data_IF_082603501874
#
_entry.id   IF_082603501874
#
_cell.length_a   1.000
_cell.length_b   1.000
_cell.length_c   1.000
_cell.angle_alpha   90.00
_cell.angle_beta   90.00
_cell.angle_gamma   90.00
#
_symmetry.space_group_name_H-M   'P 1'
#
loop_
_entity.id
_entity.type
_entity.pdbx_description
1 polymer ?
#
# COMPACT_ATOMS: atom_id res chain seq x y z
N UNK A 1 3.29 15.47 15.51
CA UNK A 1 2.87 16.82 15.07
C UNK A 1 3.72 17.80 14.83
N UNK A 2 3.50 18.58 13.98
CA UNK A 2 4.73 19.85 13.24
C UNK A 2 4.40 21.08 14.14
N UNK A 3 5.21 21.55 14.86
CA UNK A 3 4.99 22.96 15.38
C UNK A 3 3.69 23.98 14.87
N UNK A 4 3.62 23.98 13.82
CA UNK A 4 2.66 24.79 12.97
C UNK A 4 1.44 24.42 12.79
N UNK A 5 1.03 23.42 13.09
CA UNK A 5 0.15 22.47 13.27
C UNK A 5 -0.79 22.48 14.57
N UNK A 6 0.17 23.46 15.80
CA UNK A 6 -0.36 23.51 16.85
C UNK A 6 -1.00 25.18 16.52
N UNK A 7 -0.19 26.06 15.81
CA UNK A 7 -0.92 27.44 16.14
C UNK A 7 -1.85 27.62 14.67
N UNK A 8 -2.52 26.19 14.13
CA UNK A 8 -3.55 26.47 13.48
C UNK A 8 -5.16 26.79 13.97
N UNK A 9 -6.19 27.51 13.46
CA UNK A 9 -7.32 27.74 13.97
C UNK A 9 -7.79 26.79 14.09
N UNK A 10 -7.48 25.71 13.43
CA UNK A 10 -8.16 24.07 13.86
C UNK A 10 -7.93 23.09 12.90
N UNK A 11 -7.85 21.84 13.32
CA UNK A 11 -7.84 20.84 12.76
C UNK A 11 -8.37 19.73 11.96
N UNK A 12 -8.25 18.93 10.67
CA UNK A 12 -8.88 18.18 9.88
C UNK A 12 -8.24 16.87 10.01
N UNK A 13 -8.63 15.68 10.63
CA UNK A 13 -8.11 15.00 10.56
C UNK A 13 -8.72 13.38 9.36
N UNK A 14 -8.07 12.78 8.55
CA UNK A 14 -9.08 11.83 8.29
C UNK A 14 -9.14 10.41 8.94
N UNK A 15 -10.29 10.77 9.55
CA UNK A 15 -10.55 9.33 10.41
C UNK A 15 -12.06 9.84 10.85
N UNK A 16 -12.87 8.78 11.55
CA UNK A 16 -13.80 9.36 12.26
C UNK A 16 -13.96 9.18 13.33
N UNK A 17 -15.21 9.22 14.03
CA UNK A 17 -15.70 9.91 15.45
C UNK A 17 -15.38 8.27 16.67
N UNK A 18 -15.98 7.11 15.63
CA UNK A 18 -16.21 6.11 16.25
C UNK A 18 -14.83 4.92 16.27
N UNK A 19 -13.98 5.31 15.70
CA UNK A 19 -12.75 4.49 15.11
C UNK A 19 -11.74 5.15 16.74
N UNK A 20 -11.74 6.65 16.84
CA UNK A 20 -10.44 7.25 17.68
C UNK A 20 -11.09 8.11 18.68
N UNK A 21 -12.32 7.39 19.62
CA UNK A 21 -12.81 8.62 19.73
C UNK A 21 -11.68 9.24 21.30
N UNK A 22 -11.21 8.19 22.04
CA UNK A 22 -10.31 8.79 23.01
C UNK A 22 -8.74 9.12 22.59
N UNK A 23 -8.62 9.33 21.53
CA UNK A 23 -7.76 9.80 20.57
C UNK A 23 -8.01 11.34 20.13
N UNK A 24 -8.76 10.79 18.90
CA UNK A 24 -9.73 12.30 19.50
C UNK A 24 -10.14 13.99 20.79
N UNK A 25 -9.77 13.15 21.98
CA UNK A 25 -10.06 13.92 23.07
C UNK A 25 -9.25 14.21 23.55
N UNK A 26 -8.30 13.18 23.28
CA UNK A 26 -6.88 13.95 23.58
C UNK A 26 -6.19 14.91 22.64
N UNK A 27 -6.12 14.64 21.29
CA UNK A 27 -5.78 15.86 20.42
C UNK A 27 -6.33 17.32 21.07
N UNK A 28 -7.64 17.24 21.01
CA UNK A 28 -8.38 18.40 21.21
C UNK A 28 -7.92 18.84 22.94
N UNK A 29 -7.77 18.39 23.78
CA UNK A 29 -6.61 18.48 25.22
C UNK A 29 -5.40 19.33 24.50
N UNK A 30 -4.77 18.47 23.71
CA UNK A 30 -3.29 18.83 23.27
C UNK A 30 -3.83 20.35 22.99
N UNK A 31 -4.41 20.67 21.78
CA UNK A 31 -4.58 21.81 21.03
C UNK A 31 -5.32 22.68 21.72
N UNK A 32 -5.67 22.70 22.68
CA UNK A 32 -6.57 23.55 23.81
C UNK A 32 -7.80 24.12 23.21
N UNK A 33 -8.34 23.29 22.28
CA UNK A 33 -10.06 23.84 21.97
C UNK A 33 -10.30 22.77 21.17
N UNK A 34 -11.30 23.00 20.97
CA UNK A 34 -12.49 21.70 19.92
C UNK A 34 -12.64 21.75 18.74
N UNK A 35 -12.37 22.60 17.94
CA UNK A 35 -12.08 23.10 16.64
C UNK A 35 -11.05 21.63 15.79
N UNK A 36 -11.47 20.33 16.46
CA UNK A 36 -10.77 19.46 15.63
C UNK A 36 -11.87 18.35 14.77
N UNK A 37 -11.64 18.42 13.86
CA UNK A 37 -12.89 17.26 13.03
C UNK A 37 -12.42 15.95 12.59
N UNK A 38 -12.79 15.11 12.34
CA UNK A 38 -12.20 13.79 12.07
C UNK A 38 -13.32 13.41 10.75
N UNK A 39 -12.69 13.80 9.33
CA UNK A 39 -13.57 14.04 7.91
C UNK A 39 -13.11 12.60 7.59
N UNK A 40 -13.73 11.50 8.20
CA UNK A 40 -12.94 10.25 6.99
C UNK A 40 -14.30 9.36 7.61
N UNK A 41 -13.96 7.94 6.42
CA UNK A 41 -12.58 7.69 6.07
C UNK A 41 -12.80 8.59 4.52
N UNK A 42 -11.69 9.47 3.97
CA UNK A 42 -11.92 10.43 2.91
C UNK A 42 -12.04 9.22 1.28
N UNK A 43 -12.54 9.37 0.95
CA UNK A 43 -13.02 8.32 -0.26
C UNK A 43 -11.92 9.23 -1.23
N UNK A 44 -11.05 7.86 -2.20
CA UNK A 44 -10.26 7.85 -3.29
C UNK A 44 -11.12 9.32 -4.01
N UNK A 45 -10.77 9.78 -5.15
CA UNK A 45 -11.44 10.68 -6.02
C UNK A 45 -11.67 9.66 -6.96
N UNK A 46 -12.95 9.46 -7.77
CA UNK A 46 -13.26 8.58 -8.87
C UNK A 46 -12.86 9.74 -9.63
N UNK A 47 -11.54 9.33 -10.42
CA UNK A 47 -11.59 9.95 -12.17
C UNK A 47 -13.18 9.73 -12.96
N UNK A 48 -13.62 10.71 -13.48
CA UNK A 48 -14.99 10.64 -14.54
C UNK A 48 -14.67 9.43 -15.52
N UNK A 49 -15.74 9.12 -15.90
CA UNK A 49 -14.97 8.09 -16.86
C UNK A 49 -14.70 8.56 -18.22
N UNK A 50 -14.78 9.66 -18.30
CA UNK A 50 -13.92 10.49 -19.43
C UNK A 50 -12.59 10.59 -19.38
N UNK A 51 -11.90 9.91 -19.67
CA UNK A 51 -10.45 9.17 -19.82
C UNK A 51 -9.76 8.57 -19.36
N UNK A 52 -10.19 6.93 -19.18
CA UNK A 52 -10.11 5.68 -18.90
C UNK A 52 -8.25 5.49 -19.49
N UNK A 53 -7.55 6.37 -19.92
CA UNK A 53 -6.45 6.37 -20.43
C UNK A 53 -4.95 6.99 -19.40
N UNK A 54 -5.43 7.96 -18.82
CA UNK A 54 -4.03 8.53 -18.24
C UNK A 54 -4.50 9.45 -16.16
N UNK A 55 -4.09 8.43 -15.76
CA UNK A 55 -3.49 8.63 -14.45
C UNK A 55 -1.99 8.81 -14.98
N UNK A 56 -1.62 9.59 -15.58
CA UNK A 56 -0.07 10.66 -16.06
C UNK A 56 0.17 10.86 -14.21
N UNK A 57 0.69 10.27 -13.57
CA UNK A 57 1.54 10.66 -12.52
C UNK A 57 2.66 9.90 -12.68
N UNK A 58 3.85 10.46 -13.55
CA UNK A 58 5.40 10.96 -13.96
C UNK A 58 6.13 9.59 -13.51
N UNK A 59 6.62 9.07 -14.43
CA UNK A 59 7.55 8.92 -15.23
C UNK A 59 7.85 7.61 -13.97
N UNK A 60 8.18 7.15 -15.05
CA UNK A 60 9.21 5.28 -15.07
C UNK A 60 9.06 4.21 -14.25
N UNK A 61 8.14 3.04 -14.34
CA UNK A 61 8.20 1.75 -13.70
C UNK A 61 7.02 1.06 -14.63
N UNK A 62 7.26 -0.09 -14.54
CA UNK A 62 6.36 -1.38 -14.93
C UNK A 62 5.23 -1.12 -14.40
N UNK A 63 4.07 -0.93 -15.46
CA UNK A 63 2.37 -0.73 -15.00
C UNK A 63 2.04 -1.89 -15.87
N UNK A 64 1.10 -3.13 -14.68
CA UNK A 64 0.78 -4.04 -15.53
C UNK A 64 -1.00 -3.22 -15.39
N UNK A 65 -1.40 -3.08 -17.16
CA UNK A 65 -2.91 -2.62 -16.93
C UNK A 65 -3.75 -2.89 -16.26
N UNK A 66 -4.85 -2.09 -15.57
CA UNK A 66 -5.91 -2.99 -14.28
C UNK A 66 -6.87 -4.15 -14.55
N UNK A 67 -7.50 -4.11 -16.04
CA UNK A 67 -7.93 -5.12 -16.43
C UNK A 67 -7.17 -6.36 -16.73
N UNK A 68 -5.63 -6.52 -17.07
CA UNK A 68 -5.05 -7.62 -16.99
C UNK A 68 -4.99 -8.32 -15.03
N UNK A 69 -4.61 -7.11 -13.82
CA UNK A 69 -4.87 -8.00 -12.56
C UNK A 69 -5.86 -8.28 -12.43
N UNK A 70 -7.26 -7.53 -12.97
CA UNK A 70 -8.52 -7.90 -12.81
C UNK A 70 -8.87 -9.44 -13.06
N UNK A 71 -8.69 -9.56 -14.81
CA UNK A 71 -8.74 -10.92 -15.00
C UNK A 71 -8.37 -11.87 -13.91
N UNK A 72 -6.51 -11.80 -13.79
CA UNK A 72 -6.35 -12.97 -12.84
C UNK A 72 -6.56 -12.95 -11.51
N UNK A 73 -7.03 -11.99 -10.78
CA UNK A 73 -8.18 -12.09 -9.89
C UNK A 73 -9.55 -12.49 -10.26
N UNK A 74 -10.18 -12.42 -11.24
CA UNK A 74 -11.43 -13.49 -11.48
C UNK A 74 -10.92 -14.97 -11.89
N UNK A 75 -10.12 -15.20 -12.38
CA UNK A 75 -9.41 -16.85 -12.60
C UNK A 75 -9.59 -17.48 -11.28
N UNK A 76 -9.62 -16.94 -9.81
CA UNK A 76 -10.06 -17.78 -8.93
C UNK A 76 -10.80 -17.32 -8.67
N UNK A 77 -11.73 -18.41 -8.03
CA UNK A 77 -13.18 -18.60 -7.77
C UNK A 77 -13.70 -18.24 -6.04
N UNK A 78 -12.00 -18.53 -5.67
CA UNK A 78 -12.43 -18.06 -3.85
C UNK A 78 -12.89 -17.06 -3.73
N UNK A 79 -14.12 -16.74 -2.76
CA UNK A 79 -14.12 -15.54 -2.21
C UNK A 79 -12.89 -15.07 -0.71
N UNK A 80 -12.55 -13.92 -0.83
CA UNK A 80 -11.30 -13.75 0.04
C UNK A 80 -10.39 -14.79 0.52
N UNK A 81 -9.99 -15.51 -0.65
CA UNK A 81 -9.14 -16.35 -0.88
C UNK A 81 -7.30 -15.68 -0.67
N UNK A 82 -7.12 -14.00 -1.49
CA UNK A 82 -6.09 -13.71 -1.90
C UNK A 82 -6.03 -12.91 -1.14
N UNK A 83 -4.40 -13.07 -0.75
CA UNK A 83 -3.41 -11.73 0.51
C UNK A 83 -2.67 -10.56 -0.91
N UNK A 84 -3.51 -9.74 -0.53
CA UNK A 84 -2.55 -8.51 -1.37
C UNK A 84 -1.61 -7.78 -0.74
N UNK A 85 -0.05 -7.45 -0.90
CA UNK A 85 0.90 -7.06 -0.20
C UNK A 85 1.54 -6.12 -1.18
N UNK A 86 1.38 -4.84 -0.25
CA UNK A 86 1.89 -3.70 -0.69
C UNK A 86 2.37 -2.50 0.76
N UNK A 87 3.36 -2.49 0.52
CA UNK A 87 4.18 -1.62 1.76
C UNK A 87 4.38 -0.10 1.14
N UNK A 88 3.11 0.39 0.96
CA UNK A 88 3.23 1.57 0.25
C UNK A 88 4.01 2.55 -0.42
N UNK A 89 3.94 3.86 -0.38
CA UNK A 89 4.81 4.58 -1.22
C UNK A 89 6.12 4.98 -0.68
N UNK A 90 6.17 4.71 0.63
CA UNK A 90 7.27 5.45 1.37
C UNK A 90 8.61 4.38 1.76
N UNK A 91 8.14 3.15 1.07
CA UNK A 91 8.93 2.04 2.28
C UNK A 91 10.17 1.42 0.38
N UNK A 92 10.97 1.52 0.65
CA UNK A 92 12.25 0.80 0.33
C UNK A 92 12.43 -0.43 1.39
N UNK A 93 12.45 -1.97 0.47
CA UNK A 93 12.86 -3.30 1.14
C UNK A 93 14.30 -3.01 0.93
N UNK A 94 15.18 -3.26 1.71
CA UNK A 94 16.68 -3.87 0.86
C UNK A 94 16.15 -5.66 0.85
N UNK A 95 17.64 -5.88 0.49
CA UNK A 95 17.92 -7.09 0.22
C UNK A 95 16.77 -7.87 1.04
N UNK A 96 17.80 -7.99 2.14
CA UNK A 96 17.33 -8.87 3.07
C UNK A 96 15.82 -9.49 3.84
N UNK A 97 15.22 -8.00 3.22
CA UNK A 97 13.69 -8.26 3.67
C UNK A 97 12.84 -8.68 2.70
N UNK A 98 13.07 -8.16 1.17
CA UNK A 98 12.48 -8.85 0.00
C UNK A 98 13.05 -10.39 -0.11
N UNK A 99 13.82 -10.64 0.21
CA UNK A 99 14.37 -12.09 0.11
C UNK A 99 13.45 -12.80 1.33
N UNK A 100 13.14 -12.54 2.71
CA UNK A 100 12.40 -12.96 3.87
C UNK A 100 11.09 -12.87 3.12
N UNK A 101 10.53 -11.82 2.66
CA UNK A 101 8.90 -12.33 2.39
C UNK A 101 9.00 -12.55 1.12
N UNK A 102 10.07 -12.78 0.44
CA UNK A 102 9.98 -13.91 -0.78
C UNK A 102 9.49 -15.66 -0.15
N UNK A 103 10.75 -16.09 0.28
CA UNK A 103 10.26 -16.75 1.00
C UNK A 103 8.98 -17.52 2.15
N UNK A 104 8.43 -16.24 2.85
CA UNK A 104 7.60 -15.98 3.36
C UNK A 104 6.21 -16.30 2.41
N UNK A 105 5.93 -15.83 1.44
CA UNK A 105 5.23 -16.17 0.60
C UNK A 105 5.41 -17.60 -0.29
N UNK A 106 6.60 -17.45 -0.45
CA UNK A 106 7.00 -19.52 -1.22
C UNK A 106 6.51 -20.04 0.16
N UNK A 107 6.59 -19.94 1.32
CA UNK A 107 6.60 -21.18 2.28
C UNK A 107 5.10 -21.14 2.80
N UNK A 108 4.22 -20.20 3.14
CA UNK A 108 2.74 -20.09 2.84
C UNK A 108 2.08 -20.62 2.33
N UNK A 109 2.17 -20.99 1.03
CA UNK A 109 1.62 -21.57 0.42
C UNK A 109 -0.29 -20.67 -0.26
N UNK A 110 -0.63 -19.45 0.05
CA UNK A 110 -1.03 -18.23 -0.10
C UNK A 110 -1.28 -18.20 -1.47
N UNK A 111 -2.71 -18.20 -1.57
CA UNK A 111 -2.63 -17.17 -2.75
C UNK A 111 -2.32 -15.46 -2.82
N UNK A 112 -1.65 -14.50 -3.74
CA UNK A 112 -1.52 -12.95 -3.29
C UNK A 112 -0.99 -12.70 -4.61
N UNK A 113 -1.40 -11.79 -4.36
CA UNK A 113 -0.63 -10.40 -5.28
C UNK A 113 0.38 -9.34 -4.26
N UNK A 114 1.68 -9.29 -5.15
CA UNK A 114 2.71 -9.00 -4.46
C UNK A 114 2.98 -7.45 -5.11
N UNK A 115 2.82 -6.51 -4.57
CA UNK A 115 3.50 -4.81 -5.57
C UNK A 115 5.25 -4.22 -4.62
N UNK A 116 5.69 -4.85 -5.88
CA UNK A 116 6.94 -4.44 -5.36
C UNK A 116 7.40 -3.31 -6.32
N UNK A 117 7.41 -1.98 -5.57
CA UNK A 117 8.38 -1.15 -6.17
C UNK A 117 10.19 -0.98 -6.77
N UNK A 118 10.19 -0.80 -7.88
CA UNK A 118 11.41 -0.15 -8.30
C UNK A 118 12.21 0.77 -7.96
N UNK A 119 13.03 0.61 -7.32
CA UNK A 119 14.32 2.42 -6.93
C UNK A 119 14.27 2.77 -8.25
N UNK A 120 14.10 4.28 -8.06
CA UNK A 120 13.94 5.11 -9.09
C UNK A 120 15.61 5.34 -9.10
N UNK A 121 15.55 5.00 -10.95
CA UNK A 121 17.03 5.20 -11.44
C UNK A 121 17.67 6.94 -10.79
N UNK A 122 19.09 7.05 -10.02
CA UNK A 122 19.47 8.26 -9.52
C UNK A 122 19.75 8.09 -7.91
N UNK A 123 18.97 7.34 -6.80
CA UNK A 123 19.27 7.14 -5.46
C UNK A 123 20.65 6.68 -5.50
N UNK A 124 21.58 7.25 -4.34
CA UNK A 124 22.67 6.71 -3.68
C UNK A 124 22.45 5.51 -3.37
N UNK A 125 22.17 4.47 -3.49
CA UNK A 125 21.75 3.10 -3.16
C UNK A 125 22.61 2.20 -4.12
N UNK A 126 23.58 1.69 -3.54
CA UNK A 126 24.77 0.72 -4.77
C UNK A 126 23.71 -0.11 -5.41
N UNK A 127 24.05 -0.62 -6.32
CA UNK A 127 23.68 -1.36 -7.64
C UNK A 127 23.23 -2.85 -6.67
N UNK A 128 24.25 -3.39 -5.68
CA UNK A 128 24.07 -4.65 -5.24
C UNK A 128 23.10 -4.69 -4.27
N UNK A 129 22.38 -3.79 -3.72
CA UNK A 129 21.45 -3.29 -2.42
C UNK A 129 19.85 -3.04 -3.27
N UNK A 130 19.74 -3.27 -4.13
CA UNK A 130 18.62 -3.33 -4.83
C UNK A 130 17.37 -3.78 -4.76
N UNK A 131 16.14 -3.51 -4.23
CA UNK A 131 15.25 -4.37 -3.87
C UNK A 131 14.78 -5.27 -5.21
N UNK A 132 15.45 -6.52 -5.24
CA UNK A 132 15.41 -7.10 -6.07
C UNK A 132 14.67 -8.22 -6.03
N UNK A 133 13.49 -9.16 -6.65
CA UNK A 133 12.39 -10.17 -6.36
C UNK A 133 13.78 -11.07 -6.71
N UNK A 134 13.56 -12.15 -5.57
CA UNK A 134 14.79 -13.63 -5.59
C UNK A 134 14.58 -14.17 -7.04
N UNK A 135 15.68 -14.39 -7.95
CA UNK A 135 15.39 -15.22 -8.96
C UNK A 135 14.88 -16.21 -9.38
N UNK A 136 14.22 -16.54 -10.08
CA UNK A 136 13.05 -17.52 -10.47
C UNK A 136 11.99 -17.57 -9.61
N UNK A 137 11.91 -16.36 -8.84
CA UNK A 137 10.89 -16.68 -7.67
C UNK A 137 9.49 -16.60 -8.27
N UNK A 138 8.93 -15.20 -9.42
CA UNK A 138 7.98 -15.85 -10.24
C UNK A 138 7.42 -16.79 -10.83
N UNK A 139 8.33 -17.88 -11.01
CA UNK A 139 8.46 -18.94 -11.90
C UNK A 139 7.28 -19.70 -10.87
N UNK A 140 8.44 -19.90 -9.73
CA UNK A 140 7.93 -20.78 -8.28
C UNK A 140 6.63 -20.24 -8.23
N UNK A 141 6.20 -19.41 -8.33
CA UNK A 141 4.44 -19.13 -7.60
C UNK A 141 3.56 -18.79 -8.33
N UNK A 142 3.95 -19.03 -10.08
CA UNK A 142 3.31 -18.33 -11.45
C UNK A 142 1.85 -18.73 -10.70
N UNK A 143 1.50 -19.57 -10.25
CA UNK A 143 0.02 -20.55 -10.09
C UNK A 143 -0.52 -20.52 -9.46
N UNK A 144 -0.26 -19.30 -8.25
CA UNK A 144 -0.80 -18.80 -7.22
C UNK A 144 -0.10 -17.41 -6.36
N UNK A 145 0.69 -17.25 -7.08
CA UNK A 145 1.17 -15.36 -6.79
C UNK A 145 1.09 -14.91 -8.47
N UNK A 146 0.63 -13.14 -8.33
CA UNK A 146 0.88 -12.28 -9.33
C UNK A 146 2.09 -11.18 -8.92
N UNK A 147 3.16 -11.08 -9.14
CA UNK A 147 4.00 -10.08 -8.66
C UNK A 147 4.13 -8.84 -9.86
N UNK A 148 4.11 -7.80 -8.84
CA UNK A 148 3.59 -6.36 -10.06
C UNK A 148 4.90 -5.88 -9.52
N UNK A 149 5.55 -5.31 -10.41
CA UNK A 149 6.72 -4.34 -10.31
C UNK A 149 6.14 -3.26 -10.43
N UNK A 150 6.67 -1.53 -9.69
CA UNK A 150 6.15 -0.46 -9.99
C UNK A 150 4.83 -0.31 -9.20
N UNK A 151 3.64 0.35 -10.39
CA UNK A 151 2.77 0.63 -9.88
C UNK A 151 1.34 -0.33 -10.05
N UNK A 152 0.76 -0.69 -9.20
CA UNK A 152 -0.75 -1.31 -9.06
C UNK A 152 -2.03 -0.15 -8.35
N UNK A 153 -2.82 -0.91 -9.65
CA UNK A 153 -4.30 -0.21 -9.75
C UNK A 153 -5.02 -0.65 -7.85
N UNK A 154 -4.42 0.08 -6.70
CA UNK A 154 -4.66 -0.83 -5.43
C UNK A 154 -6.27 -0.87 -5.60
N UNK A 155 -6.92 0.51 -5.49
CA UNK A 155 -8.59 0.46 -5.01
C UNK A 155 -9.23 -0.35 -6.16
N UNK A 156 -8.97 -0.75 -7.20
CA UNK A 156 -9.19 -1.75 -7.97
C UNK A 156 -9.23 -3.61 -7.37
N UNK A 157 -8.06 -3.55 -6.77
CA UNK A 157 -8.07 -5.02 -6.30
C UNK A 157 -8.39 -4.87 -4.97
N UNK A 158 -8.03 -3.92 -4.01
CA UNK A 158 -8.64 -3.65 -2.31
C UNK A 158 -10.27 -4.35 -2.42
N UNK A 159 -10.90 -3.45 -3.93
CA UNK A 159 -12.45 -3.55 -4.12
C UNK A 159 -13.26 -5.10 -4.58
N UNK A 160 -11.78 -5.89 -4.97
CA UNK A 160 -12.73 -7.24 -5.81
C UNK A 160 -12.75 -8.20 -4.70
N UNK A 161 -13.78 -9.02 -4.96
CA UNK A 161 -14.18 -10.04 -4.08
C UNK A 161 -13.28 -11.17 -3.36
N UNK A 162 -12.43 -11.50 -4.25
CA UNK A 162 -11.09 -12.64 -4.20
C UNK A 162 -10.12 -12.47 -3.18
N UNK A 163 -10.32 -10.62 -2.72
CA UNK A 163 -9.38 -10.41 -1.88
C UNK A 163 -9.81 -10.36 -0.71
N UNK A 164 -9.28 -11.09 0.64
CA UNK A 164 -9.59 -11.20 1.46
C UNK A 164 -9.04 -10.53 2.76
N UNK A 165 -7.48 -10.29 2.35
CA UNK A 165 -6.22 -9.97 3.57
C UNK A 165 -5.32 -8.88 2.66
N UNK A 166 -5.39 -7.93 3.44
CA UNK A 166 -4.41 -6.75 3.03
C UNK A 166 -3.20 -6.71 3.88
N UNK A 167 -1.57 -7.20 4.03
CA UNK A 167 -0.59 -7.01 4.03
C UNK A 167 -0.06 -5.31 3.99
N UNK A 168 0.04 -4.80 5.00
CA UNK A 168 0.34 -3.33 5.28
C UNK A 168 1.80 -3.04 5.72
N UNK A 169 2.28 -2.32 5.26
CA UNK A 169 3.13 -1.65 6.59
C UNK A 169 2.54 -0.55 7.03
N UNK A 170 2.26 -1.68 8.64
CA UNK A 170 2.19 -0.30 9.78
C UNK A 170 3.32 0.28 9.92
N UNK A 171 3.54 1.57 10.22
CA UNK A 171 4.58 2.09 10.54
C UNK A 171 4.38 1.94 12.22
N UNK A 172 5.23 1.16 12.89
CA UNK A 172 5.93 0.90 13.65
C UNK A 172 6.43 1.21 14.44
N UNK A 173 6.83 3.08 14.56
CA UNK A 173 7.96 3.71 15.23
C UNK A 173 7.24 4.17 16.43
N UNK A 174 7.66 2.37 17.02
CA UNK A 174 7.87 2.02 18.53
C UNK A 174 9.69 2.43 18.54
N UNK A 175 10.02 3.59 18.72
CA UNK A 175 10.85 4.19 19.61
C UNK A 175 11.88 2.86 20.30
N UNK A 176 12.92 2.39 19.55
CA UNK A 176 13.76 1.93 20.93
C UNK A 176 14.20 3.12 21.53
N UNK A 177 13.74 2.31 23.18
CA UNK A 177 14.63 3.42 24.18
C UNK A 177 14.81 2.09 25.27
#
# INVERSE_FOLDING_TARGET
MRAASLESWGLILNSFTELETQELELVKKFMKHDRVWAFGPLLPVQSSPIGKNERVGLTIGSFVPAHEVIKWLDSHHGDLSIVYVAFGSQITMNRRQMEAVASALEESGALFIWVVRALMKGTDVDEEDQSMIPYGFGDRVERRGLVIKGWAPQDEILRHRAVGSYLVDELLDYHAS
#
